data_IF_155419310608
#
_entry.id   IF_155419310608
#
_cell.length_a   1.000
_cell.length_b   1.000
_cell.length_c   1.000
_cell.angle_alpha   90.00
_cell.angle_beta   90.00
_cell.angle_gamma   90.00
#
_symmetry.space_group_name_H-M   'P 1'
#
loop_
_entity.id
_entity.type
_entity.pdbx_description
1 polymer ?
#
# COMPACT_ATOMS: atom_id res chain seq x y z
N UNK A 1 -33.18 4.05 -4.10
CA UNK A 1 -32.87 2.99 -4.25
C UNK A 1 -30.96 2.87 -4.36
N UNK A 2 -30.85 2.71 -2.91
CA UNK A 2 -29.34 2.72 -2.56
C UNK A 2 -28.66 1.70 -3.13
N UNK A 3 -28.01 1.06 -4.12
CA UNK A 3 -27.59 0.36 -4.73
C UNK A 3 -26.31 0.06 -3.76
N UNK A 4 -25.99 -0.35 -2.88
CA UNK A 4 -25.02 -1.18 -2.29
C UNK A 4 -24.53 -2.17 -3.03
N UNK A 5 -23.55 -1.42 -3.91
CA UNK A 5 -22.66 -2.49 -4.90
C UNK A 5 -21.57 -2.67 -3.99
N UNK A 6 -21.68 -4.15 -3.72
CA UNK A 6 -20.48 -4.92 -2.84
C UNK A 6 -19.31 -4.77 -3.72
N UNK A 7 -18.53 -3.62 -3.79
CA UNK A 7 -17.50 -3.65 -4.53
C UNK A 7 -16.25 -4.39 -4.05
N UNK A 8 -15.87 -5.79 -4.76
CA UNK A 8 -15.21 -6.83 -4.74
C UNK A 8 -14.23 -6.40 -4.14
N UNK A 9 -13.10 -6.48 -3.10
CA UNK A 9 -12.09 -6.40 -2.43
C UNK A 9 -11.16 -6.23 -3.39
N UNK A 10 -9.93 -5.50 -3.46
CA UNK A 10 -8.46 -5.73 -4.04
C UNK A 10 -7.67 -7.11 -3.85
N UNK A 11 -8.07 -7.69 -4.79
CA UNK A 11 -7.28 -8.74 -5.73
C UNK A 11 -5.52 -8.07 -5.68
N UNK A 12 -4.53 -9.12 -5.89
CA UNK A 12 -3.72 -9.04 -6.41
C UNK A 12 -3.46 -8.36 -7.41
N UNK A 13 -4.21 -8.86 -8.67
CA UNK A 13 -4.72 -8.71 -10.25
C UNK A 13 -4.38 -7.54 -10.42
N UNK A 14 -5.75 -7.26 -9.44
CA UNK A 14 -5.96 -5.35 -9.89
C UNK A 14 -4.83 -4.89 -8.97
N UNK A 15 -4.61 -4.79 -8.11
CA UNK A 15 -3.61 -4.20 -7.51
C UNK A 15 -1.93 -3.98 -8.59
N UNK A 16 -1.89 -4.90 -9.48
CA UNK A 16 -0.54 -5.02 -10.57
C UNK A 16 -1.66 -3.93 -11.33
N UNK A 17 -2.52 -3.82 -11.94
CA UNK A 17 -3.43 -3.36 -13.15
C UNK A 17 -3.02 -1.84 -12.45
N UNK A 18 -2.96 -1.89 -11.35
CA UNK A 18 -3.40 0.13 -10.56
C UNK A 18 -1.98 0.47 -10.45
N UNK A 19 -0.91 -0.56 -10.12
CA UNK A 19 0.72 0.11 -10.01
C UNK A 19 0.88 0.00 -11.21
N UNK A 20 0.36 -0.38 -12.28
CA UNK A 20 0.96 -0.01 -14.00
C UNK A 20 0.37 1.05 -14.46
N UNK A 21 -0.63 1.10 -13.99
CA UNK A 21 -1.39 2.22 -14.71
C UNK A 21 -1.49 3.71 -13.60
N UNK A 22 -0.99 3.89 -12.17
CA UNK A 22 -0.25 4.95 -11.77
C UNK A 22 0.85 5.57 -11.51
N UNK A 23 1.57 4.03 -11.65
CA UNK A 23 3.35 4.31 -11.20
C UNK A 23 3.97 3.85 -12.32
N UNK A 24 3.82 3.48 -13.39
CA UNK A 24 4.10 2.24 -14.45
C UNK A 24 5.23 1.38 -14.26
N UNK A 25 4.83 1.24 -12.80
CA UNK A 25 5.93 -0.45 -12.78
C UNK A 25 4.72 -1.84 -12.57
N UNK A 26 5.96 -2.62 -13.27
CA UNK A 26 5.50 -3.71 -13.59
C UNK A 26 5.87 -4.90 -12.58
N UNK A 27 7.40 -4.58 -11.58
CA UNK A 27 7.45 -5.37 -10.23
C UNK A 27 8.37 -4.26 -9.68
N UNK A 28 8.11 -4.65 -8.68
CA UNK A 28 8.42 -4.08 -7.45
C UNK A 28 8.60 -5.22 -6.21
N UNK A 29 10.25 -5.22 -5.01
CA UNK A 29 10.69 -5.55 -4.32
C UNK A 29 9.42 -5.56 -3.01
N UNK A 30 8.56 -4.61 -2.86
CA UNK A 30 7.49 -4.60 -2.06
C UNK A 30 5.58 -5.25 -2.01
N UNK A 31 6.08 -5.67 -4.01
CA UNK A 31 4.64 -6.50 -4.66
C UNK A 31 4.49 -7.43 -4.01
N UNK A 32 5.41 -8.30 -3.26
CA UNK A 32 5.39 -9.35 -2.05
C UNK A 32 4.50 -9.41 -0.66
N UNK A 33 4.89 -8.14 -0.42
CA UNK A 33 4.56 -8.42 1.28
C UNK A 33 2.99 -7.51 0.45
N UNK A 34 2.97 -6.49 -0.23
CA UNK A 34 1.30 -6.19 -0.98
C UNK A 34 0.34 -7.31 -1.11
N UNK A 35 0.99 -8.05 -1.63
CA UNK A 35 -0.06 -9.63 -2.03
C UNK A 35 -0.45 -10.57 -0.71
N UNK A 36 0.74 -10.45 0.72
CA UNK A 36 0.78 -10.87 1.48
C UNK A 36 -0.65 -10.35 2.55
N UNK A 37 -0.74 -8.86 2.91
CA UNK A 37 -1.44 -8.19 3.04
C UNK A 37 -2.58 -8.29 2.43
N UNK A 38 -2.97 -7.45 1.04
CA UNK A 38 -4.10 -8.16 0.46
C UNK A 38 -4.89 -9.56 0.61
N UNK A 39 -4.15 -10.29 1.42
CA UNK A 39 -5.21 -11.80 1.65
C UNK A 39 -5.58 -11.30 2.98
N UNK A 40 -4.65 -10.40 4.17
CA UNK A 40 -5.66 -10.32 5.34
C UNK A 40 -6.24 -9.19 5.48
N UNK A 41 -6.31 -8.73 4.72
CA UNK A 41 -7.00 -6.72 4.75
C UNK A 41 -8.06 -7.08 3.92
N UNK A 42 -9.08 -6.45 3.96
CA UNK A 42 -10.62 -6.39 3.28
C UNK A 42 -10.13 -4.34 2.82
N UNK A 43 -9.43 -4.39 1.27
CA UNK A 43 -9.50 -3.12 1.19
C UNK A 43 -10.25 -2.86 -0.17
N UNK A 44 -11.06 -1.59 -0.86
CA UNK A 44 -11.30 -1.54 -1.78
C UNK A 44 -9.94 -1.42 -2.82
N UNK A 45 -10.59 -1.86 -4.32
CA UNK A 45 -9.57 -1.14 -4.87
C UNK A 45 -9.55 0.42 -5.75
N UNK A 46 -10.53 1.20 -5.04
CA UNK A 46 -10.37 2.60 -4.94
C UNK A 46 -9.58 3.08 -3.77
N UNK A 47 -9.56 2.26 -2.74
CA UNK A 47 -8.71 2.94 -1.68
C UNK A 47 -6.98 2.87 -1.66
N UNK A 48 -6.81 1.28 -2.49
CA UNK A 48 -5.63 0.92 -3.26
C UNK A 48 -5.18 2.20 -3.99
N UNK A 49 -5.96 2.39 -4.84
CA UNK A 49 -5.89 3.60 -6.57
C UNK A 49 -5.28 4.75 -5.50
N UNK A 50 -6.37 5.45 -4.60
CA UNK A 50 -5.92 6.16 -3.54
C UNK A 50 -4.50 6.83 -3.09
N UNK A 51 -4.02 5.31 -2.63
CA UNK A 51 -2.85 4.99 -1.84
C UNK A 51 -1.38 5.41 -2.90
N UNK A 52 -1.80 4.51 -4.46
CA UNK A 52 -1.10 4.51 -4.85
C UNK A 52 -0.87 6.35 -5.81
N UNK A 53 -1.89 6.43 -5.92
CA UNK A 53 -1.46 8.46 -6.65
C UNK A 53 -0.76 8.67 -5.89
N UNK A 54 0.61 9.11 -6.92
CA UNK A 54 1.15 10.07 -6.63
C UNK A 54 0.83 11.82 -6.18
N UNK A 55 1.56 12.45 -4.78
CA UNK A 55 0.45 13.52 -4.90
C UNK A 55 1.16 14.61 -5.39
N UNK A 56 2.26 14.65 -6.05
CA UNK A 56 2.92 15.43 -7.06
C UNK A 56 3.93 15.04 -8.34
N UNK A 57 3.62 16.15 -9.33
CA UNK A 57 4.22 15.45 -10.51
C UNK A 57 5.46 14.76 -10.44
N UNK A 58 6.41 14.72 -9.41
CA UNK A 58 7.69 13.71 -9.31
C UNK A 58 7.56 12.39 -8.72
N UNK A 59 6.34 11.88 -8.48
CA UNK A 59 5.87 10.96 -7.10
C UNK A 59 6.58 9.51 -7.57
N UNK A 60 7.46 9.76 -6.36
CA UNK A 60 8.12 7.98 -6.45
C UNK A 60 7.41 6.81 -6.26
N UNK A 61 7.31 6.31 -6.97
CA UNK A 61 6.51 5.09 -6.71
C UNK A 61 6.96 3.90 -5.81
N UNK A 62 8.16 4.05 -5.02
CA UNK A 62 8.45 3.44 -4.18
C UNK A 62 7.89 4.10 -2.93
N UNK A 63 7.81 5.74 -2.87
CA UNK A 63 7.21 6.01 -1.71
C UNK A 63 5.84 5.53 -1.62
N UNK A 64 5.00 5.79 -2.93
CA UNK A 64 3.88 5.17 -2.75
C UNK A 64 3.31 3.89 -2.49
N UNK A 65 4.05 2.90 -3.35
CA UNK A 65 4.08 1.68 -2.42
C UNK A 65 4.51 1.37 -1.02
N UNK A 66 5.25 1.86 -0.30
CA UNK A 66 5.78 1.87 0.94
C UNK A 66 4.31 2.44 1.80
N UNK A 67 3.98 3.66 1.44
CA UNK A 67 2.36 3.95 1.64
C UNK A 67 1.39 3.06 2.40
N UNK A 68 1.40 2.70 1.10
CA UNK A 68 0.23 1.56 0.58
C UNK A 68 0.74 0.40 1.47
N UNK A 69 1.88 -0.59 1.80
CA UNK A 69 2.10 -1.67 2.68
C UNK A 69 2.04 -0.77 4.08
N UNK A 70 2.36 0.21 4.29
CA UNK A 70 1.85 0.80 5.73
C UNK A 70 0.36 1.17 6.16
N UNK A 71 -0.44 1.50 5.22
CA UNK A 71 -2.23 1.50 5.31
C UNK A 71 -2.50 0.04 5.69
N UNK A 72 -1.82 -1.45 4.75
CA UNK A 72 -2.41 -1.97 4.80
C UNK A 72 -1.97 -2.45 6.28
N UNK A 73 -0.84 -2.64 6.66
CA UNK A 73 -0.25 -3.14 7.99
C UNK A 73 -1.24 -2.93 9.27
N UNK A 74 -1.28 -1.34 8.99
CA UNK A 74 -2.80 -0.65 9.84
C UNK A 74 -3.84 -1.68 9.67
N UNK A 75 -4.51 -1.26 8.73
CA UNK A 75 -5.69 -1.58 8.73
C UNK A 75 -6.01 -3.47 9.10
N UNK A 76 -4.68 -4.13 8.94
CA UNK A 76 -4.48 -5.44 9.64
C UNK A 76 -4.08 -5.22 11.31
N UNK A 77 -3.75 -4.09 11.51
CA UNK A 77 -3.51 -4.30 13.21
C UNK A 77 -4.73 -3.83 14.29
N UNK A 78 -5.84 -3.16 13.23
CA UNK A 78 -7.15 -2.47 13.83
C UNK A 78 -8.30 -3.97 13.39
N UNK A 79 -7.97 -4.99 12.90
CA UNK A 79 -8.77 -6.25 12.83
C UNK A 79 -8.44 -7.28 13.50
N UNK A 80 -7.24 -6.93 14.37
CA UNK A 80 -6.79 -8.16 15.67
C UNK A 80 -6.79 -7.38 17.11
N UNK A 81 -7.62 -8.00 17.70
CA UNK A 81 -7.10 -7.31 19.46
C UNK A 81 -5.90 -7.43 20.17
N UNK A 82 -5.49 -6.03 19.74
CA UNK A 82 -3.98 -5.90 20.27
C UNK A 82 -3.51 -6.98 21.11
N UNK A 83 -2.54 -7.17 20.15
CA UNK A 83 -1.25 -7.83 20.97
C UNK A 83 -0.09 -7.32 20.21
N UNK A 84 0.43 -5.98 21.30
CA UNK A 84 1.18 -4.92 21.58
C UNK A 84 2.89 -6.02 20.81
N UNK A 85 3.53 -5.50 19.86
CA UNK A 85 4.90 -5.14 20.12
C UNK A 85 5.28 -4.42 19.01
N UNK A 86 6.33 -3.37 19.53
CA UNK A 86 7.39 -2.17 18.86
C UNK A 86 8.04 -3.35 17.64
N UNK A 87 8.99 -2.24 16.96
CA UNK A 87 10.16 -1.94 16.33
C UNK A 87 9.46 -1.66 14.63
N UNK A 88 10.17 -1.10 14.13
CA UNK A 88 11.59 0.18 14.78
C UNK A 88 11.02 2.01 14.10
N UNK A 89 11.64 2.53 14.85
CA UNK A 89 11.89 4.35 14.14
C UNK A 89 13.33 3.99 13.20
N UNK A 90 12.98 4.92 12.49
CA UNK A 90 14.19 6.12 11.98
C UNK A 90 15.45 5.62 11.41
N UNK A 91 16.00 6.28 10.43
CA UNK A 91 17.07 6.10 9.93
C UNK A 91 17.30 7.19 8.76
N UNK A 92 16.99 8.67 8.91
CA UNK A 92 17.86 9.81 8.05
C UNK A 92 19.34 9.62 8.12
N UNK A 93 20.01 9.31 7.31
CA UNK A 93 21.46 9.70 7.22
C UNK A 93 21.28 9.90 5.72
N UNK A 94 21.68 11.65 6.02
CA UNK A 94 22.72 12.30 5.51
C UNK A 94 24.40 11.79 5.82
N UNK A 95 24.59 11.64 4.61
CA UNK A 95 26.15 12.22 4.52
C UNK A 95 26.54 12.89 3.74
N UNK A 96 26.65 13.87 4.02
CA UNK A 96 27.65 14.90 3.59
C UNK A 96 29.53 14.65 3.60
N UNK A 97 29.98 14.63 2.53
CA UNK A 97 32.21 14.92 2.14
C UNK A 97 32.06 13.51 1.79
N UNK A 98 33.17 14.16 0.55
CA UNK A 98 34.06 14.88 0.04
C UNK A 98 34.02 15.47 -1.06
#
# INVERSE_FOLDING_TARGET
>A
MDKHIEMSYCCFEAFKFLAKNYLDVDAHPLFDAVSALLREVDITPADVAELLMPKRADGDADACLAGLVEALEKAKAEKKPAKNKNADHEGEEIVEDE
#
